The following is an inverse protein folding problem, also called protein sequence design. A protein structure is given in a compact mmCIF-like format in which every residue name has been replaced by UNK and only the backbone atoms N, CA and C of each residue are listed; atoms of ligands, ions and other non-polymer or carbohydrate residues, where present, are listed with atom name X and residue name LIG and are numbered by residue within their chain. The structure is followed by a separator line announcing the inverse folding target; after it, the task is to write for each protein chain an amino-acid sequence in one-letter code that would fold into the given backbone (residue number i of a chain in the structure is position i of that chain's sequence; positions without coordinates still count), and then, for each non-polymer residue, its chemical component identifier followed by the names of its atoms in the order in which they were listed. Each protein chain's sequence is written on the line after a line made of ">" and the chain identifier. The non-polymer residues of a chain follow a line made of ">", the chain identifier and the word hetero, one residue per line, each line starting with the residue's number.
data_IF_393595422435
#
_entry.id   IF_393595422435
#
_cell.length_a   1.000
_cell.length_b   1.000
_cell.length_c   1.000
_cell.angle_alpha   90.00
_cell.angle_beta   90.00
_cell.angle_gamma   90.00
#
_symmetry.space_group_name_H-M   'P 1'
#
loop_
_entity.id
_entity.type
_entity.pdbx_description
1 polymer ?
#
# COMPACT_ATOMS: atom_id res chain seq x y z
N UNK A 1 -30.73 -7.41 -18.97
CA UNK A 1 -30.56 -6.87 -17.91
C UNK A 1 -29.88 -5.89 -17.20
N UNK A 2 -30.13 -5.14 -16.16
CA UNK A 2 -29.41 -4.36 -15.55
C UNK A 2 -28.10 -4.05 -14.84
N UNK A 3 -27.40 -3.56 -15.32
CA UNK A 3 -25.90 -3.04 -14.74
C UNK A 3 -25.67 -2.37 -13.39
N UNK A 4 -25.37 -2.48 -12.27
CA UNK A 4 -24.73 -1.80 -11.33
C UNK A 4 -23.53 -1.71 -11.05
N UNK A 5 -22.85 -0.22 -10.57
CA UNK A 5 -22.07 0.00 -9.22
C UNK A 5 -22.20 0.76 -8.49
N UNK A 6 -21.41 0.43 -7.56
CA UNK A 6 -21.01 1.21 -6.20
C UNK A 6 -19.48 0.77 -5.88
N UNK A 7 -18.88 2.04 -5.83
CA UNK A 7 -17.48 1.87 -4.78
C UNK A 7 -17.38 2.85 -3.87
N UNK A 8 -16.68 2.19 -3.03
CA UNK A 8 -15.88 2.81 -1.66
C UNK A 8 -15.11 4.02 -2.16
N UNK A 9 -15.60 5.67 -2.19
CA UNK A 9 -14.14 6.61 -2.47
C UNK A 9 -13.30 6.83 -0.96
N UNK A 10 -12.27 6.60 -1.22
CA UNK A 10 -11.17 7.86 -0.27
C UNK A 10 -10.94 6.43 0.77
N UNK A 11 -11.37 4.90 -0.13
CA UNK A 11 -10.80 3.95 1.37
C UNK A 11 -9.49 4.04 1.87
N UNK A 12 -8.43 4.89 1.70
CA UNK A 12 -7.35 5.28 1.97
C UNK A 12 -7.53 6.38 3.21
N UNK A 13 -8.49 7.38 3.34
CA UNK A 13 -8.92 8.62 4.38
C UNK A 13 -9.60 7.63 5.42
N UNK A 14 -10.34 6.72 4.68
CA UNK A 14 -11.72 6.01 5.50
C UNK A 14 -10.61 4.61 6.32
N UNK A 15 -9.98 4.01 5.77
CA UNK A 15 -9.08 2.75 6.83
C UNK A 15 -8.09 4.26 7.79
N UNK A 16 -7.15 4.90 6.95
CA UNK A 16 -6.19 5.61 7.73
C UNK A 16 -6.82 6.69 8.55
N UNK A 17 -8.26 6.78 8.91
CA UNK A 17 -8.60 7.72 9.88
C UNK A 17 -8.40 7.19 11.30
N UNK A 18 -8.20 5.71 11.33
CA UNK A 18 -7.44 5.11 12.95
C UNK A 18 -5.89 5.42 12.85
N UNK A 19 -5.13 5.34 13.90
CA UNK A 19 -4.04 5.79 13.89
C UNK A 19 -3.70 4.39 14.60
N UNK A 20 -4.84 3.18 14.24
CA UNK A 20 -4.67 2.20 15.13
C UNK A 20 -4.25 0.96 14.45
N UNK A 21 -2.98 0.34 14.17
CA UNK A 21 -3.00 -1.31 12.93
C UNK A 21 -4.11 -2.03 13.49
N UNK A 22 -4.75 -2.62 13.82
CA UNK A 22 -5.61 -3.25 14.00
C UNK A 22 -7.09 -2.76 13.30
N UNK A 23 -7.13 -1.66 13.45
CA UNK A 23 -8.54 -1.01 12.89
C UNK A 23 -8.26 -0.89 11.43
N UNK A 24 -7.04 -0.52 10.96
CA UNK A 24 -6.54 -0.59 9.76
C UNK A 24 -6.47 -2.13 8.72
N UNK A 25 -5.76 -2.47 9.66
CA UNK A 25 -5.77 -4.22 8.84
C UNK A 25 -7.42 -4.81 8.75
N UNK A 26 -8.01 -4.40 10.08
CA UNK A 26 -9.52 -5.17 10.04
C UNK A 26 -10.36 -4.35 9.33
N UNK A 27 -9.88 -3.20 8.99
CA UNK A 27 -10.85 -2.07 8.08
C UNK A 27 -10.66 -2.52 6.71
N UNK A 28 -9.63 -2.42 6.22
CA UNK A 28 -9.83 -3.29 5.11
C UNK A 28 -10.17 -4.73 4.74
N UNK A 29 -10.17 -5.94 5.25
CA UNK A 29 -10.83 -6.79 5.99
C UNK A 29 -11.95 -6.89 5.51
N UNK A 30 -12.94 -5.67 6.50
CA UNK A 30 -14.33 -5.89 6.70
C UNK A 30 -15.03 -5.27 5.37
N UNK A 31 -14.15 -4.38 4.40
CA UNK A 31 -14.58 -3.81 2.90
C UNK A 31 -14.46 -4.76 2.11
N UNK A 32 -13.21 -5.56 2.18
CA UNK A 32 -13.56 -7.08 1.30
C UNK A 32 -14.44 -8.06 1.97
N UNK A 33 -14.51 -8.39 2.57
CA UNK A 33 -15.93 -9.04 3.31
C UNK A 33 -17.52 -8.36 2.66
N UNK A 34 -17.94 -6.90 2.91
CA UNK A 34 -18.77 -6.24 2.31
C UNK A 34 -18.40 -6.14 1.42
N UNK A 35 -17.45 -6.14 0.79
CA UNK A 35 -17.72 -6.49 -0.91
C UNK A 35 -18.33 -7.31 -1.51
N UNK A 36 -17.75 -8.68 -0.93
CA UNK A 36 -18.45 -10.29 -1.22
C UNK A 36 -19.03 -10.67 -0.87
N UNK A 37 -19.02 -10.86 0.30
CA UNK A 37 -19.94 -11.70 1.50
C UNK A 37 -21.75 -10.81 1.57
N UNK A 38 -21.41 -9.46 2.08
CA UNK A 38 -22.85 -9.19 2.24
C UNK A 38 -23.33 -8.21 1.00
N UNK A 39 -22.24 -8.22 -0.17
CA UNK A 39 -23.67 -7.97 -1.65
C UNK A 39 -23.74 -8.94 -1.86
N UNK A 40 -23.75 -10.30 -1.82
CA UNK A 40 -24.36 -11.63 -2.16
C UNK A 40 -25.48 -11.78 -1.26
N UNK A 41 -25.57 -11.36 0.41
CA UNK A 41 -26.56 -11.73 1.65
C UNK A 41 -27.53 -10.22 0.20
N UNK A 42 -27.36 -9.39 0.25
CA UNK A 42 -28.26 -8.48 -0.04
C UNK A 42 -28.67 -8.48 -1.57
N UNK A 43 -28.07 -9.60 -2.75
CA UNK A 43 -28.34 -9.47 -3.88
C UNK A 43 -29.14 -10.83 -3.87
N UNK A 44 -28.94 -12.11 -2.47
CA UNK A 44 -30.10 -12.89 -2.40
C UNK A 44 -31.52 -12.42 -1.60
N UNK A 45 -31.41 -11.35 -1.01
CA UNK A 45 -32.46 -11.02 -0.24
C UNK A 45 -33.15 -10.34 -0.97
N UNK A 46 -32.84 -9.42 -1.96
CA UNK A 46 -33.74 -8.28 -3.15
C UNK A 46 -34.22 -9.22 -4.11
N UNK A 47 -33.44 -10.59 -4.40
CA UNK A 47 -34.11 -11.36 -5.99
C UNK A 47 -35.33 -12.70 -5.18
N UNK A 48 -34.76 -13.11 -3.79
CA UNK A 48 -35.68 -13.92 -3.10
C UNK A 48 -37.47 -14.14 -3.35
N UNK A 49 -38.16 -13.01 -3.38
CA UNK A 49 -39.21 -12.75 -3.40
C UNK A 49 -40.01 -13.38 -5.17
N UNK A 50 -39.35 -13.17 -6.04
CA UNK A 50 -39.45 -13.06 -7.67
C UNK A 50 -38.52 -14.04 -8.22
N UNK A 51 -37.96 -14.66 -7.66
CA UNK A 51 -36.89 -15.26 -7.90
C UNK A 51 -35.82 -14.84 -9.39
N UNK A 52 -35.75 -13.51 -8.96
CA UNK A 52 -34.80 -13.02 -9.95
C UNK A 52 -33.70 -13.59 -9.75
N UNK A 53 -32.73 -13.22 -11.55
CA UNK A 53 -31.31 -13.97 -11.55
C UNK A 53 -30.71 -12.33 -10.99
N UNK A 54 -29.17 -12.99 -10.69
CA UNK A 54 -28.33 -11.87 -10.82
C UNK A 54 -26.72 -12.48 -11.30
N UNK A 55 -25.97 -11.78 -11.58
CA UNK A 55 -24.38 -12.34 -11.57
C UNK A 55 -23.88 -10.89 -10.87
N UNK A 56 -22.10 -11.28 -10.27
CA UNK A 56 -21.38 -10.40 -9.71
C UNK A 56 -20.04 -10.39 -10.95
N UNK A 57 -19.57 -9.47 -11.36
CA UNK A 57 -18.46 -9.35 -12.15
C UNK A 57 -17.59 -9.12 -11.81
N UNK A 58 -17.50 -7.48 -10.35
CA UNK A 58 -16.59 -7.57 -9.48
C UNK A 58 -16.97 -7.46 -7.97
N UNK A 59 -16.47 -7.79 -6.95
CA UNK A 59 -17.02 -8.01 -5.61
C UNK A 59 -15.51 -7.42 -4.50
N UNK A 60 -14.62 -6.93 -5.12
CA UNK A 60 -12.97 -6.49 -4.48
C UNK A 60 -12.83 -4.77 -4.52
N UNK A 61 -11.66 -5.13 -3.55
CA UNK A 61 -11.08 -3.45 -4.21
C UNK A 61 -11.69 -2.19 -3.45
N UNK A 62 -13.22 -2.37 -2.81
CA UNK A 62 -13.97 -1.33 -2.48
C UNK A 62 -15.04 -1.05 -3.47
N UNK A 63 -15.33 -1.93 -4.57
CA UNK A 63 -15.87 -2.08 -5.64
C UNK A 63 -17.21 -3.44 -5.37
N UNK A 64 -18.14 -3.11 -6.19
CA UNK A 64 -18.72 -4.00 -6.44
C UNK A 64 -19.69 -3.51 -7.29
N UNK A 65 -19.47 -4.75 -8.86
CA UNK A 65 -20.54 -4.35 -10.19
C UNK A 65 -21.10 -5.58 -10.13
N UNK A 66 -22.14 -5.72 -11.00
CA UNK A 66 -23.32 -6.75 -10.59
C UNK A 66 -24.19 -6.20 -11.69
N UNK A 67 -24.95 -7.21 -12.19
CA UNK A 67 -26.34 -7.08 -13.09
C UNK A 67 -27.38 -8.20 -12.81
N UNK A 68 -28.16 -7.59 -12.53
CA UNK A 68 -29.84 -7.90 -12.64
C UNK A 68 -30.70 -7.94 -13.34
N UNK A 69 -31.83 -9.38 -13.54
CA UNK A 69 -32.53 -9.30 -14.66
C UNK A 69 -33.36 -8.50 -14.42
N UNK A 70 -33.95 -7.83 -13.16
CA UNK A 70 -34.66 -6.59 -13.66
C UNK A 70 -34.87 -5.28 -12.84
N UNK A 71 -35.10 -4.23 -13.37
CA UNK A 71 -34.77 -2.87 -12.76
C UNK A 71 -34.94 -2.54 -11.03
N UNK A 72 -35.87 -3.21 -10.89
CA UNK A 72 -36.60 -3.04 -9.68
C UNK A 72 -35.12 -3.87 -8.71
N UNK A 73 -34.84 -4.98 -8.74
CA UNK A 73 -33.62 -5.59 -7.68
C UNK A 73 -32.58 -4.95 -7.67
N UNK A 74 -31.78 -4.32 -9.22
CA UNK A 74 -31.05 -3.38 -9.06
C UNK A 74 -30.81 -2.25 -8.36
N UNK A 75 -32.09 -1.38 -8.68
CA UNK A 75 -32.17 -0.22 -7.90
C UNK A 75 -32.19 -0.61 -5.96
N UNK A 76 -33.40 -2.11 -5.42
CA UNK A 76 -33.21 -1.94 -4.00
C UNK A 76 -31.78 -2.42 -3.34
N UNK A 77 -31.26 -3.27 -4.74
CA UNK A 77 -29.39 -3.98 -4.25
C UNK A 77 -28.70 -2.33 -4.04
N UNK A 78 -28.73 -1.55 -4.96
CA UNK A 78 -28.13 -0.19 -4.44
C UNK A 78 -28.48 0.82 -3.40
N UNK A 79 -29.76 0.49 -2.87
CA UNK A 79 -30.18 1.47 -2.03
C UNK A 79 -30.15 0.92 -0.74
N UNK A 80 -29.76 -0.40 -0.32
CA UNK A 80 -29.51 -1.55 0.74
C UNK A 80 -27.78 -1.55 0.93
N UNK A 81 -27.19 -1.47 -0.21
CA UNK A 81 -25.81 -1.22 -0.29
C UNK A 81 -25.21 0.05 0.22
N UNK A 82 -25.50 1.03 -0.47
CA UNK A 82 -25.90 2.40 0.34
C UNK A 82 -25.34 3.22 1.36
N UNK A 83 -26.73 2.36 2.27
CA UNK A 83 -27.33 2.21 3.61
C UNK A 83 -26.25 1.44 4.66
N UNK A 84 -25.52 0.48 4.15
CA UNK A 84 -24.81 -0.45 4.80
C UNK A 84 -23.11 0.47 4.80
N UNK A 85 -22.91 0.82 3.41
CA UNK A 85 -21.77 1.73 3.65
C UNK A 85 -21.58 2.95 4.29
N UNK A 86 -23.16 3.65 4.32
CA UNK A 86 -23.09 4.82 4.97
C UNK A 86 -22.63 4.44 6.89
N UNK A 87 -23.62 3.20 7.22
CA UNK A 87 -23.48 2.99 8.32
C UNK A 87 -21.90 1.90 8.97
N UNK A 88 -21.41 1.96 8.24
CA UNK A 88 -20.26 0.73 8.53
C UNK A 88 -19.02 1.65 8.20
N UNK A 89 -19.08 2.58 7.68
CA UNK A 89 -17.83 3.48 6.55
C UNK A 89 -17.93 4.69 6.82
N UNK A 90 -18.99 5.50 6.73
CA UNK A 90 -19.67 6.34 6.77
C UNK A 90 -20.12 7.15 5.70
N UNK A 91 -20.71 8.58 5.14
CA UNK A 91 -21.61 9.01 4.23
C UNK A 91 -20.53 9.49 3.22
N UNK A 92 -19.45 10.27 3.28
CA UNK A 92 -18.50 10.46 2.73
C UNK A 92 -17.57 9.35 1.78
N UNK A 93 -18.39 8.12 1.87
CA UNK A 93 -17.37 7.30 0.92
C UNK A 93 -18.00 6.30 -0.26
N UNK A 94 -18.92 6.66 -0.77
CA UNK A 94 -19.42 5.77 -1.88
C UNK A 94 -19.90 6.94 -3.28
N UNK A 95 -19.52 6.19 -4.41
CA UNK A 95 -19.73 6.74 -5.88
C UNK A 95 -20.77 5.59 -5.90
N UNK A 96 -21.72 5.51 -6.73
CA UNK A 96 -22.77 4.82 -7.29
C UNK A 96 -23.60 4.94 -8.84
N UNK A 97 -24.19 4.03 -9.50
CA UNK A 97 -24.47 4.68 -11.18
C UNK A 97 -25.63 4.51 -10.29
N UNK A 98 -26.75 5.00 -11.93
CA UNK A 98 -28.35 4.45 -11.58
C UNK A 98 -28.51 3.08 -12.42
N UNK A 99 -28.97 1.89 -12.44
CA UNK A 99 -29.11 0.94 -13.33
C UNK A 99 -29.30 1.49 -14.79
N UNK A 100 -27.81 0.78 -15.62
CA UNK A 100 -27.75 0.87 -17.24
C UNK A 100 -28.00 -0.53 -17.77
N UNK A 101 -29.18 -0.35 -18.42
CA UNK A 101 -29.32 -1.45 -19.33
C UNK A 101 -28.33 -1.95 -20.31
N UNK A 102 -27.93 -3.63 -20.24
CA UNK A 102 -27.26 -4.13 -20.68
C UNK A 102 -27.34 -4.06 -22.17
N UNK A 103 -27.05 -3.24 -22.91
CA UNK A 103 -26.76 -3.59 -24.53
C UNK A 103 -26.03 -4.94 -25.29
N UNK A 104 -26.12 -4.93 -26.46
CA UNK A 104 -25.92 -5.70 -26.72
C UNK A 104 -23.93 -6.18 -26.77
N UNK A 105 -23.46 -4.77 -27.04
CA UNK A 105 -21.75 -4.55 -26.70
C UNK A 105 -21.75 -4.33 -25.18
N UNK A 106 -21.54 -5.13 -24.83
CA UNK A 106 -20.82 -5.27 -23.22
C UNK A 106 -19.82 -4.02 -22.84
N UNK A 107 -19.11 -3.75 -23.54
CA UNK A 107 -18.14 -2.89 -23.68
C UNK A 107 -18.87 -1.50 -23.23
N UNK A 108 -19.79 -1.18 -24.19
CA UNK A 108 -20.36 -0.07 -23.84
C UNK A 108 -21.04 0.10 -22.88
N UNK A 109 -21.63 -0.88 -22.46
CA UNK A 109 -22.10 -0.98 -20.79
C UNK A 109 -21.39 -0.71 -19.57
N UNK A 110 -19.90 -1.41 -19.89
CA UNK A 110 -19.04 -0.75 -18.69
C UNK A 110 -18.10 0.06 -19.17
N UNK A 111 -18.28 0.97 -20.18
CA UNK A 111 -17.51 2.48 -20.45
C UNK A 111 -18.77 3.77 -19.08
N UNK A 112 -20.32 2.87 -19.71
CA UNK A 112 -21.24 3.77 -19.07
C UNK A 112 -21.29 3.62 -17.58
N UNK A 113 -21.00 2.72 -17.55
CA UNK A 113 -20.80 2.73 -15.80
C UNK A 113 -19.65 3.29 -14.89
N UNK A 114 -18.42 3.09 -15.62
CA UNK A 114 -17.53 3.92 -15.09
C UNK A 114 -17.47 4.94 -15.15
N UNK A 115 -18.16 6.08 -16.19
CA UNK A 115 -18.53 6.91 -16.64
C UNK A 115 -19.20 7.74 -15.24
N UNK A 116 -20.19 7.04 -15.17
CA UNK A 116 -21.60 7.53 -14.30
C UNK A 116 -20.64 7.49 -12.75
N UNK A 117 -20.06 6.29 -12.69
CA UNK A 117 -19.57 6.71 -11.23
C UNK A 117 -18.05 7.22 -11.13
N UNK A 118 -17.76 8.10 -12.23
CA UNK A 118 -16.78 9.27 -12.38
C UNK A 118 -17.64 10.85 -12.32
N UNK A 119 -18.79 10.63 -12.53
CA UNK A 119 -19.71 12.10 -12.60
C UNK A 119 -20.15 11.96 -10.82
N UNK A 120 -20.52 10.81 -10.75
CA UNK A 120 -21.21 10.77 -9.07
C UNK A 120 -20.06 10.81 -7.80
N UNK A 121 -18.64 10.63 -8.39
CA UNK A 121 -17.49 10.80 -7.24
C UNK A 121 -17.57 12.28 -7.59
N UNK A 122 -17.82 12.99 -8.84
CA UNK A 122 -17.48 14.77 -8.39
C UNK A 122 -18.74 15.64 -8.13
N UNK A 123 -19.69 14.90 -7.81
CA UNK A 123 -20.78 15.62 -7.37
C UNK A 123 -20.53 16.09 -6.09
N UNK A 124 -19.98 15.88 -5.41
CA UNK A 124 -19.65 16.11 -3.95
C UNK A 124 -20.80 15.17 -3.09
N UNK A 125 -20.46 15.58 -2.06
CA UNK A 125 -21.23 14.69 -0.79
C UNK A 125 -22.16 15.76 -0.13
N UNK A 126 -23.66 15.67 -0.11
CA UNK A 126 -24.49 16.45 0.88
C UNK A 126 -23.75 16.75 2.11
N UNK A 127 -23.66 17.90 2.77
CA UNK A 127 -23.49 17.93 3.89
C UNK A 127 -24.52 17.56 4.66
N UNK A 128 -23.43 16.85 5.90
CA UNK A 128 -23.75 16.07 7.05
C UNK A 128 -23.80 17.17 8.26
N UNK A 129 -24.88 17.31 8.64
CA UNK A 129 -24.91 18.06 9.98
C UNK A 129 -24.21 17.24 11.41
N UNK A 130 -22.87 17.46 12.00
CA UNK A 130 -22.41 16.71 12.76
C UNK A 130 -22.97 17.04 13.88
N UNK A 131 -23.16 15.69 14.64
CA UNK A 131 -23.63 16.05 16.21
C UNK A 131 -23.26 16.39 16.93
N UNK A 132 -23.37 17.83 17.10
CA UNK A 132 -22.98 18.61 18.27
C UNK A 132 -23.50 18.63 19.39
N UNK A 133 -23.63 17.76 20.41
CA UNK A 133 -24.14 17.90 21.70
C UNK A 133 -22.75 17.88 23.02
N UNK A 134 -22.98 18.21 23.77
CA UNK A 134 -22.02 18.51 24.85
C UNK A 134 -22.30 16.98 25.98
N UNK A 135 -23.53 16.20 25.53
CA UNK A 135 -24.00 14.90 26.28
C UNK A 135 -22.75 13.85 24.96
N UNK A 136 -22.71 13.86 23.93
CA UNK A 136 -22.24 13.17 22.89
C UNK A 136 -20.17 12.97 23.24
N UNK A 137 -19.88 11.88 23.51
CA UNK A 137 -18.80 11.51 23.38
C UNK A 137 -18.52 11.08 22.24
N UNK A 138 -17.00 11.75 21.19
CA UNK A 138 -16.56 11.54 20.31
C UNK A 138 -16.10 9.73 20.38
N UNK A 139 -15.84 9.48 19.05
CA UNK A 139 -15.26 8.00 18.91
C UNK A 139 -13.52 8.00 19.38
N UNK A 140 -13.00 7.85 20.63
CA UNK A 140 -11.59 7.89 20.62
C UNK A 140 -10.93 7.91 19.60
N UNK A 141 -10.91 6.70 18.69
CA UNK A 141 -10.14 6.18 17.59
C UNK A 141 -10.05 7.34 16.51
N UNK A 142 -10.93 7.49 16.05
CA UNK A 142 -11.10 7.97 14.61
C UNK A 142 -11.60 9.67 14.60
N UNK A 143 -11.72 9.86 15.81
CA UNK A 143 -11.96 11.30 16.06
C UNK A 143 -13.45 12.27 15.63
N UNK A 144 -13.98 11.81 15.04
CA UNK A 144 -15.10 11.90 13.99
C UNK A 144 -16.31 11.80 13.67
N UNK A 145 -16.65 10.63 14.75
CA UNK A 145 -17.95 10.20 14.84
C UNK A 145 -18.34 10.10 16.58
N UNK A 146 -20.08 10.20 16.80
CA UNK A 146 -20.24 9.63 18.12
C UNK A 146 -20.24 8.43 18.42
N UNK A 147 -19.61 8.34 19.84
CA UNK A 147 -19.48 7.05 20.38
C UNK A 147 -20.49 6.66 20.59
N UNK A 148 -21.28 5.19 20.27
CA UNK A 148 -22.37 4.41 20.51
C UNK A 148 -21.83 2.82 21.43
N UNK A 149 -20.25 2.95 21.92
CA UNK A 149 -19.87 1.46 22.33
C UNK A 149 -18.69 2.26 23.66
N UNK A 150 -18.74 1.65 24.12
CA UNK A 150 -17.44 1.41 25.65
C UNK A 150 -17.21 0.61 25.59
N UNK A 151 -15.81 0.59 25.34
CA UNK A 151 -14.43 -0.75 25.44
C UNK A 151 -13.45 -0.30 26.94
N UNK A 152 -13.50 -1.43 27.68
CA UNK A 152 -12.28 -0.84 28.39
C UNK A 152 -11.29 -1.73 27.98
N UNK A 153 -9.87 -0.85 28.06
CA UNK A 153 -8.03 -1.22 27.83
C UNK A 153 -7.86 -2.02 29.27
N UNK A 154 -7.25 -3.07 29.24
CA UNK A 154 -6.75 -4.11 30.16
C UNK A 154 -5.41 -4.03 29.89
N UNK A 155 -4.75 -3.27 29.49
CA UNK A 155 -2.93 -3.43 29.11
C UNK A 155 -1.93 -3.26 29.94
N UNK A 156 -2.46 -4.07 31.30
CA UNK A 156 -1.78 -4.03 32.01
C UNK A 156 -1.52 -2.63 33.24
N UNK A 157 -2.05 -1.34 33.27
CA UNK A 157 -2.00 -0.69 34.09
C UNK A 157 -2.62 -0.86 35.52
N UNK A 158 -1.67 -0.91 36.41
CA UNK A 158 -2.97 -0.52 37.39
C UNK A 158 -4.61 -0.33 37.34
N UNK A 159 -5.17 0.67 36.35
CA UNK A 159 -6.30 0.92 36.39
C UNK A 159 -6.80 0.67 35.10
N UNK A 160 -7.90 0.40 35.00
CA UNK A 160 -8.38 -0.01 33.38
C UNK A 160 -9.00 1.32 32.70
N UNK A 161 -8.32 1.47 31.76
CA UNK A 161 -8.77 2.90 30.66
C UNK A 161 -10.07 2.62 29.88
N UNK A 162 -11.30 3.79 30.42
CA UNK A 162 -12.39 3.54 29.82
C UNK A 162 -12.40 4.30 28.29
N UNK A 163 -12.65 3.84 27.34
CA UNK A 163 -12.59 4.30 25.94
C UNK A 163 -13.67 3.77 25.36
N UNK A 164 -14.54 5.46 24.51
CA UNK A 164 -15.74 5.82 23.85
C UNK A 164 -14.95 5.31 22.30
N UNK A 165 -15.78 4.46 21.62
CA UNK A 165 -15.77 4.65 20.28
C UNK A 165 -17.48 4.12 19.96
N UNK A 166 -17.18 4.45 18.21
CA UNK A 166 -18.10 3.96 17.33
C UNK A 166 -18.28 2.71 16.66
N UNK A 167 -19.61 2.23 16.16
CA UNK A 167 -19.46 1.22 15.89
C UNK A 167 -18.78 0.27 14.88
N UNK A 168 -18.41 1.45 13.75
CA UNK A 168 -17.10 1.01 12.83
C UNK A 168 -15.79 0.91 13.44
N UNK A 169 -15.66 1.31 14.15
CA UNK A 169 -13.93 1.23 15.10
C UNK A 169 -13.74 -0.27 15.94
N UNK A 170 -14.87 -0.24 16.29
CA UNK A 170 -15.37 -1.77 17.29
C UNK A 170 -15.30 -2.81 16.33
N UNK A 171 -16.17 -2.96 15.09
CA UNK A 171 -15.88 -3.65 14.12
C UNK A 171 -14.97 -3.86 13.50
N UNK A 172 -13.99 -2.76 13.00
CA UNK A 172 -12.72 -2.69 12.48
C UNK A 172 -11.88 -3.48 13.59
N UNK A 173 -11.88 -3.06 14.60
CA UNK A 173 -10.96 -3.89 15.61
C UNK A 173 -11.44 -5.38 15.98
N UNK A 174 -12.66 -5.84 15.84
CA UNK A 174 -12.68 -7.56 15.42
C UNK A 174 -12.62 -7.86 14.64
N UNK A 175 -12.78 -7.28 13.46
CA UNK A 175 -12.36 -7.81 12.29
C UNK A 175 -10.94 -8.52 12.07
N UNK A 176 -10.27 -7.77 13.03
CA UNK A 176 -8.55 -8.34 12.78
C UNK A 176 -8.21 -9.64 12.52
N UNK A 177 -8.74 -10.37 13.98
CA UNK A 177 -8.71 -11.23 13.86
C UNK A 177 -9.08 -12.74 13.26
N UNK A 178 -10.50 -12.42 12.72
CA UNK A 178 -10.91 -12.76 11.08
C UNK A 178 -9.45 -12.28 9.95
N UNK A 179 -9.49 -11.49 9.72
CA UNK A 179 -8.00 -11.18 9.50
C UNK A 179 -6.72 -11.85 9.01
N UNK A 180 -6.30 -11.94 10.15
CA UNK A 180 -4.97 -12.98 11.07
C UNK A 180 -5.14 -13.94 10.63
N UNK A 181 -6.00 -14.54 10.70
CA UNK A 181 -6.33 -16.00 9.86
C UNK A 181 -6.52 -16.41 8.89
N UNK A 182 -7.13 -15.42 7.58
CA UNK A 182 -6.82 -15.47 6.27
C UNK A 182 -5.24 -15.41 6.12
N UNK A 183 -5.08 -14.10 6.39
CA UNK A 183 -3.70 -13.89 5.98
C UNK A 183 -2.99 -14.81 6.51
N UNK A 184 -2.82 -15.63 7.66
CA UNK A 184 -1.98 -16.50 8.02
C UNK A 184 -2.11 -18.14 7.26
N UNK A 185 -3.51 -18.67 6.92
CA UNK A 185 -3.74 -19.27 5.62
C UNK A 185 -3.05 -19.37 4.26
N UNK A 186 -2.31 -17.70 3.61
CA UNK A 186 -1.57 -17.50 2.52
C UNK A 186 -0.29 -17.51 2.93
N UNK A 187 0.15 -17.86 3.65
CA UNK A 187 1.61 -18.00 4.28
C UNK A 187 2.17 -18.71 3.35
N UNK A 188 3.23 -18.42 3.03
CA UNK A 188 3.96 -19.40 2.43
C UNK A 188 5.78 -19.79 3.35
N UNK A 189 6.50 -20.63 2.61
CA UNK A 189 8.20 -20.69 3.54
C UNK A 189 8.10 -20.83 4.61
N UNK A 190 7.18 -21.89 4.86
CA UNK A 190 7.16 -22.51 7.11
C UNK A 190 6.58 -21.73 8.07
N UNK A 191 6.46 -20.12 7.39
CA UNK A 191 5.44 -19.31 8.04
C UNK A 191 4.27 -19.75 8.87
N UNK A 192 3.76 -19.71 9.52
CA UNK A 192 2.55 -20.21 10.03
C UNK A 192 2.02 -18.82 10.91
N UNK A 193 2.35 -17.51 11.40
CA UNK A 193 1.51 -16.38 12.07
C UNK A 193 2.29 -15.15 11.38
N UNK A 194 1.36 -14.24 11.65
CA UNK A 194 1.93 -13.20 11.11
C UNK A 194 1.84 -12.14 12.94
N UNK A 195 2.60 -11.33 12.23
CA UNK A 195 2.95 -10.26 13.36
C UNK A 195 1.61 -9.64 13.81
N UNK A 196 1.13 -9.40 15.41
CA UNK A 196 0.63 -8.54 16.13
C UNK A 196 0.42 -7.25 15.53
N UNK A 197 1.52 -6.70 15.69
CA UNK A 197 1.65 -4.77 15.46
C UNK A 197 3.08 -4.64 15.26
N UNK A 198 3.01 -3.27 14.72
CA UNK A 198 4.02 -2.74 14.48
C UNK A 198 5.82 -3.44 15.10
N UNK A 199 5.53 -2.90 16.51
CA UNK A 199 6.67 -3.55 17.56
C UNK A 199 7.42 -5.10 17.17
N UNK A 200 6.55 -6.00 16.63
CA UNK A 200 6.94 -7.17 16.15
C UNK A 200 7.89 -7.18 15.44
N UNK A 201 7.55 -6.12 14.12
CA UNK A 201 8.35 -6.28 13.13
C UNK A 201 9.36 -5.30 13.26
N UNK A 202 9.36 -4.46 14.11
CA UNK A 202 10.22 -3.56 14.84
C UNK A 202 11.31 -3.99 15.31
N UNK A 203 11.28 -5.14 15.97
CA UNK A 203 12.07 -5.97 17.04
C UNK A 203 13.39 -6.21 16.19
N UNK A 204 12.81 -6.68 14.58
CA UNK A 204 14.27 -7.24 13.78
C UNK A 204 15.69 -6.17 13.64
N UNK A 205 15.30 -4.65 14.17
CA UNK A 205 15.48 -3.37 14.13
C UNK A 205 16.41 -3.09 15.70
N UNK A 206 17.14 -3.27 15.72
CA UNK A 206 17.69 -2.53 17.66
C UNK A 206 16.83 -1.09 17.71
N UNK A 207 16.99 -0.24 16.40
CA UNK A 207 15.90 0.91 16.81
C UNK A 207 14.87 0.94 16.36
N UNK A 208 13.98 0.33 16.27
CA UNK A 208 12.23 0.67 16.11
C UNK A 208 11.61 0.47 15.06
N UNK A 209 12.77 0.60 14.32
CA UNK A 209 12.06 0.75 13.02
C UNK A 209 11.59 -0.12 11.89
N UNK A 210 10.50 0.36 11.18
CA UNK A 210 9.92 -0.45 10.28
C UNK A 210 9.66 0.18 8.98
N UNK A 211 9.71 -0.56 7.83
CA UNK A 211 9.40 0.06 6.08
C UNK A 211 7.78 -0.30 5.62
N UNK A 212 7.25 0.56 5.14
CA UNK A 212 6.00 0.53 4.94
C UNK A 212 6.31 0.60 3.34
N UNK A 213 5.76 -0.39 2.65
CA UNK A 213 5.47 -0.40 1.20
C UNK A 213 4.56 -0.30 1.02
N UNK A 214 4.03 1.04 0.13
CA UNK A 214 2.57 1.24 -0.41
C UNK A 214 3.08 1.42 -1.76
N UNK A 215 2.14 0.60 -2.27
CA UNK A 215 2.26 0.25 -4.21
C UNK A 215 0.96 0.84 -4.94
N UNK A 216 1.12 1.17 -6.03
CA UNK A 216 0.00 1.64 -7.05
C UNK A 216 0.17 0.61 -8.58
N UNK A 217 -0.82 0.43 -9.11
CA UNK A 217 -0.55 -0.25 -10.42
C UNK A 217 -0.94 0.89 -11.59
N UNK A 218 0.19 0.71 -12.42
CA UNK A 218 0.03 1.66 -13.62
C UNK A 218 -0.74 0.58 -14.69
N UNK A 219 -1.10 2.07 -15.49
CA UNK A 219 -2.03 1.75 -16.45
C UNK A 219 -3.50 0.98 -16.03
N UNK A 220 -3.46 0.79 -14.75
CA UNK A 220 -4.80 -0.40 -15.08
C UNK A 220 -5.90 -0.02 -15.11
N UNK A 221 -6.14 1.35 -14.94
CA UNK A 221 -7.87 1.79 -15.68
C UNK A 221 -7.45 2.19 -17.08
N UNK A 222 -6.12 2.02 -18.03
CA UNK A 222 -6.91 2.00 -18.86
C UNK A 222 -6.81 0.51 -20.00
N UNK A 223 -6.08 -0.73 -18.94
CA UNK A 223 -6.32 -2.00 -19.45
C UNK A 223 -7.68 -1.97 -19.28
N UNK A 224 -8.18 -1.79 -17.95
CA UNK A 224 -9.92 -2.19 -17.71
C UNK A 224 -10.94 -1.61 -19.16
N UNK A 225 -10.59 -0.58 -19.05
CA UNK A 225 -11.57 -0.16 -20.44
C UNK A 225 -11.35 -0.58 -22.01
N UNK A 226 -9.87 -1.44 -22.39
CA UNK A 226 -9.99 -1.87 -23.43
C UNK A 226 -10.69 -3.60 -23.31
N UNK A 227 -10.60 -3.72 -22.05
CA UNK A 227 -11.44 -5.11 -22.09
C UNK A 227 -12.92 -5.18 -22.75
N UNK A 228 -12.83 -6.16 -23.80
CA UNK A 228 -14.10 -6.78 -24.63
C UNK A 228 -15.57 -6.68 -23.76
N UNK A 229 -15.98 -7.14 -22.90
CA UNK A 229 -16.79 -8.14 -22.28
C UNK A 229 -17.53 -7.87 -20.79
N UNK A 230 -18.15 -8.23 -19.98
CA UNK A 230 -17.99 -8.48 -18.46
C UNK A 230 -17.23 -9.31 -18.18
N UNK A 231 -17.28 -10.77 -19.09
CA UNK A 231 -17.33 -12.48 -18.69
C UNK A 231 -15.59 -11.86 -18.46
N UNK A 232 -14.92 -11.15 -19.54
CA UNK A 232 -13.39 -11.03 -19.26
C UNK A 232 -13.18 -9.53 -18.21
N UNK A 233 -13.62 -9.19 -17.50
CA UNK A 233 -14.08 -8.31 -17.16
C UNK A 233 -13.70 -8.84 -15.36
N UNK A 234 -14.74 -9.92 -14.99
CA UNK A 234 -14.88 -10.44 -14.24
C UNK A 234 -13.34 -11.59 -13.64
N UNK A 235 -13.15 -12.32 -15.07
CA UNK A 235 -12.23 -12.73 -15.21
C UNK A 235 -11.06 -12.02 -14.64
N UNK A 236 -10.34 -10.84 -15.44
CA UNK A 236 -9.49 -10.08 -14.92
C UNK A 236 -9.26 -9.47 -13.74
N UNK A 237 -10.88 -9.29 -12.95
CA UNK A 237 -10.43 -9.23 -11.64
C UNK A 237 -10.62 -9.80 -10.35
N UNK A 238 -10.55 -11.40 -11.00
CA UNK A 238 -10.47 -12.48 -9.88
C UNK A 238 -9.03 -12.70 -10.49
N UNK A 239 -8.00 -13.08 -11.45
CA UNK A 239 -6.81 -13.50 -11.66
C UNK A 239 -6.21 -11.93 -11.18
N UNK A 240 -6.52 -10.82 -11.04
CA UNK A 240 -5.48 -9.69 -11.00
C UNK A 240 -4.97 -10.00 -9.15
N UNK A 241 -6.33 -10.22 -8.32
CA UNK A 241 -6.20 -10.15 -7.51
C UNK A 241 -5.42 -11.39 -6.54
N UNK A 242 -5.29 -12.89 -7.44
CA UNK A 242 -4.98 -14.06 -7.15
C UNK A 242 -3.27 -13.59 -7.18
N UNK A 243 -2.99 -13.14 -8.11
CA UNK A 243 -1.64 -12.41 -8.81
C UNK A 243 -1.06 -11.79 -7.99
N UNK A 244 -1.75 -10.50 -7.05
CA UNK A 244 -1.16 -9.97 -6.26
C UNK A 244 -1.06 -10.61 -4.81
N UNK A 245 -1.74 -11.49 -4.58
CA UNK A 245 -1.60 -12.14 -3.28
C UNK A 245 -0.20 -13.26 -3.73
N UNK A 246 -0.58 -14.18 -4.76
CA UNK A 246 0.65 -14.55 -4.97
C UNK A 246 1.81 -14.46 -5.24
N UNK A 247 1.94 -13.30 -5.73
CA UNK A 247 3.34 -12.56 -5.50
C UNK A 247 3.56 -11.69 -4.17
N UNK A 248 2.95 -11.11 -3.82
CA UNK A 248 3.21 -10.71 -2.31
C UNK A 248 3.62 -12.11 -1.10
N UNK A 249 3.02 -13.10 -1.29
CA UNK A 249 3.33 -13.76 -0.24
C UNK A 249 4.42 -14.71 -0.76
N UNK A 250 4.40 -14.66 -1.91
CA UNK A 250 6.12 -15.77 -2.60
C UNK A 250 7.19 -14.91 -2.14
N UNK A 251 7.26 -13.74 -2.02
CA UNK A 251 8.34 -13.23 -1.27
C UNK A 251 8.98 -13.60 0.00
N UNK A 252 7.99 -14.15 0.71
CA UNK A 252 8.06 -14.80 1.60
C UNK A 252 9.30 -16.33 1.88
N UNK A 253 9.38 -16.83 0.24
CA UNK A 253 10.26 -17.94 0.05
C UNK A 253 11.82 -17.82 0.03
N UNK A 254 12.01 -16.37 -0.32
CA UNK A 254 13.59 -15.70 -0.29
C UNK A 254 13.69 -15.87 1.43
N UNK A 255 12.68 -15.34 2.07
CA UNK A 255 12.70 -14.93 3.10
C UNK A 255 13.04 -16.31 4.66
N UNK A 256 13.06 -17.64 4.03
CA UNK A 256 12.33 -18.59 5.30
C UNK A 256 13.85 -18.53 6.04
N UNK A 257 15.42 -18.05 5.73
CA UNK A 257 16.34 -18.07 7.19
C UNK A 257 15.88 -17.33 8.22
N UNK A 258 15.37 -16.42 7.81
CA UNK A 258 14.98 -14.66 8.57
C UNK A 258 14.32 -14.79 9.87
N UNK A 259 13.50 -16.43 10.19
CA UNK A 259 13.11 -16.37 11.48
C UNK A 259 12.96 -17.93 12.06
N UNK A 260 13.82 -17.37 13.42
CA UNK A 260 13.45 -18.52 14.15
C UNK A 260 12.19 -19.27 15.17
N UNK A 261 11.30 -18.31 14.19
CA UNK A 261 9.94 -18.47 15.34
C UNK A 261 8.65 -18.95 14.26
N UNK A 262 8.82 -19.08 12.79
CA UNK A 262 7.64 -19.56 12.04
C UNK A 262 6.63 -18.00 12.11
N UNK A 263 7.24 -16.65 12.37
CA UNK A 263 6.37 -15.76 12.18
C UNK A 263 6.87 -15.12 10.94
N UNK A 264 5.94 -14.52 10.07
CA UNK A 264 6.30 -13.77 8.91
C UNK A 264 6.86 -12.67 9.05
N UNK A 265 8.14 -12.24 8.23
CA UNK A 265 8.52 -10.59 8.10
C UNK A 265 7.66 -9.67 7.58
N UNK A 266 6.44 -9.93 7.37
CA UNK A 266 5.95 -9.24 6.78
C UNK A 266 4.42 -8.26 7.22
N UNK A 267 3.92 -7.50 7.59
CA UNK A 267 2.19 -7.39 8.17
C UNK A 267 1.72 -7.16 7.04
N UNK A 268 1.17 -7.12 5.53
CA UNK A 268 -0.18 -6.80 5.03
C UNK A 268 -0.97 -6.24 5.73
N UNK A 269 -1.10 -4.54 5.49
CA UNK A 269 -2.49 -3.96 6.05
C UNK A 269 -3.65 -3.51 5.37
N UNK A 270 -3.14 -3.42 4.03
CA UNK A 270 -4.06 -3.16 2.77
C UNK A 270 -3.78 -3.75 1.57
N UNK A 271 -4.53 -5.23 1.19
CA UNK A 271 -4.52 -5.72 0.40
C UNK A 271 -5.76 -5.91 -0.82
N UNK A 272 -6.09 -5.19 -1.83
CA UNK A 272 -6.97 -4.93 -2.34
C UNK A 272 -7.44 -4.47 -3.86
N UNK A 273 -7.08 -4.83 -5.08
CA UNK A 273 -7.23 -4.57 -6.11
C UNK A 273 -5.69 -3.60 -6.27
N UNK A 274 -5.42 -2.24 -6.71
CA UNK A 274 -4.62 -1.02 -7.27
C UNK A 274 -3.88 -1.33 -6.38
N UNK A 275 -4.05 -0.69 -4.88
CA UNK A 275 -3.46 -0.23 -3.73
C UNK A 275 -3.10 -1.13 -2.79
N UNK A 276 -1.98 -1.39 -2.56
CA UNK A 276 -1.29 -2.14 -1.71
C UNK A 276 -0.70 -1.25 -0.57
N UNK A 277 -0.82 -1.55 0.82
CA UNK A 277 0.01 -1.36 2.12
C UNK A 277 0.56 -2.34 2.77
N UNK A 278 1.48 -2.38 2.90
CA UNK A 278 2.52 -3.68 3.10
C UNK A 278 3.56 -3.03 4.67
N UNK A 279 3.79 -3.84 5.86
CA UNK A 279 5.14 -3.58 6.74
C UNK A 279 6.02 -4.85 6.43
N UNK A 280 6.97 -4.08 6.75
CA UNK A 280 8.28 -5.06 6.62
C UNK A 280 9.56 -4.46 7.90
N UNK A 281 10.14 -5.33 8.33
CA UNK A 281 11.36 -4.77 8.76
C UNK A 281 11.97 -3.90 8.10
N UNK A 282 12.66 -3.06 8.76
CA UNK A 282 13.22 -1.64 8.09
C UNK A 282 14.56 -2.42 6.86
N UNK A 283 15.29 -3.53 7.80
CA UNK A 283 16.63 -4.09 7.03
C UNK A 283 15.98 -4.91 5.30
N UNK A 284 14.89 -4.93 5.00
CA UNK A 284 14.35 -5.85 4.56
C UNK A 284 13.54 -5.22 3.50
N UNK A 285 13.05 -3.96 3.47
CA UNK A 285 11.63 -3.48 3.20
C UNK A 285 12.04 -2.92 1.52
N UNK A 286 13.50 -2.47 1.72
CA UNK A 286 13.78 -2.42 -0.13
C UNK A 286 13.87 -3.47 -0.63
N UNK A 287 14.06 -4.54 -0.39
CA UNK A 287 14.70 -5.34 -1.15
C UNK A 287 13.63 -6.68 -1.27
N UNK A 288 12.74 -6.89 -0.15
CA UNK A 288 11.34 -7.47 -0.50
C UNK A 288 10.12 -6.58 -1.36
N UNK A 289 10.36 -5.12 -1.43
CA UNK A 289 9.44 -4.28 -2.14
C UNK A 289 9.87 -4.60 -3.49
N UNK A 290 11.11 -4.60 -3.89
CA UNK A 290 11.75 -4.74 -5.47
C UNK A 290 11.30 -6.11 -5.59
N UNK A 291 11.51 -7.45 -4.86
CA UNK A 291 10.89 -8.56 -5.60
C UNK A 291 9.65 -9.13 -5.70
N UNK A 292 8.89 -8.01 -4.85
CA UNK A 292 7.41 -8.23 -4.91
C UNK A 292 7.19 -7.76 -6.43
N UNK A 293 7.66 -6.19 -6.67
CA UNK A 293 7.22 -5.96 -7.86
C UNK A 293 7.79 -6.27 -9.14
N UNK A 294 8.96 -7.23 -9.21
CA UNK A 294 9.45 -8.29 -10.17
C UNK A 294 9.07 -9.13 -10.32
N UNK A 295 8.19 -10.02 -9.22
CA UNK A 295 7.08 -11.07 -9.41
C UNK A 295 6.38 -10.73 -9.90
N UNK A 296 5.45 -9.36 -9.63
CA UNK A 296 4.05 -8.97 -10.71
C UNK A 296 4.28 -8.32 -11.65
N UNK A 297 5.34 -7.88 -12.02
CA UNK A 297 5.78 -7.52 -13.68
C UNK A 297 5.67 -8.68 -14.10
N UNK A 298 6.26 -10.12 -14.07
CA UNK A 298 6.27 -10.90 -14.92
C UNK A 298 5.00 -11.74 -15.04
N UNK A 299 4.12 -11.71 -13.61
CA UNK A 299 3.29 -12.50 -13.81
C UNK A 299 2.08 -11.89 -14.08
N UNK A 300 1.98 -10.83 -14.33
CA UNK A 300 1.07 -9.14 -15.11
C UNK A 300 1.08 -9.41 -16.59
N UNK A 301 2.06 -10.14 -17.06
CA UNK A 301 2.02 -10.63 -18.67
C UNK A 301 0.72 -11.71 -18.87
N UNK A 302 0.58 -12.58 -18.04
CA UNK A 302 -0.59 -13.48 -18.23
C UNK A 302 -1.76 -12.87 -18.39
N UNK A 303 -2.31 -11.62 -17.65
CA UNK A 303 -3.33 -10.86 -17.47
C UNK A 303 -3.22 -10.24 -18.85
N UNK A 304 -2.60 -9.80 -19.86
CA UNK A 304 -2.64 -9.45 -20.74
C UNK A 304 -3.82 -10.39 -22.20
N UNK A 305 -3.83 -11.51 -21.63
CA UNK A 305 -5.25 -12.09 -22.82
C UNK A 305 -6.15 -11.48 -22.00
N UNK A 306 -6.79 -10.57 -21.52
CA UNK A 306 -8.05 -10.25 -20.91
C UNK A 306 -8.58 -8.92 -21.74
N UNK A 307 -7.16 -8.27 -22.43
CA UNK A 307 -7.52 -6.91 -22.92
C UNK A 307 -6.99 -6.81 -23.97
N UNK A 308 -7.03 -6.04 -25.03
CA UNK A 308 -6.56 -5.51 -26.75
C UNK A 308 -5.37 -4.46 -26.24
N UNK A 309 -5.19 -3.89 -25.16
CA UNK A 309 -4.04 -3.48 -24.55
C UNK A 309 -2.64 -3.69 -25.44
N UNK A 310 -2.07 -3.03 -25.81
CA UNK A 310 -0.03 -2.96 -25.73
C UNK A 310 0.60 -2.77 -24.96
N UNK A 311 -0.24 -1.99 -23.99
CA UNK A 311 0.53 -1.51 -22.22
C UNK A 311 0.82 -3.21 -21.41
N UNK A 312 1.83 -3.70 -21.48
CA UNK A 312 2.37 -4.42 -20.41
C UNK A 312 1.72 -3.46 -18.91
N UNK A 313 1.00 -4.43 -18.32
CA UNK A 313 0.56 -4.33 -16.61
C UNK A 313 1.95 -3.92 -15.77
N UNK A 314 2.45 -2.86 -15.15
CA UNK A 314 3.11 -2.77 -14.07
C UNK A 314 3.15 -2.26 -12.63
N UNK A 315 3.90 -2.39 -11.32
CA UNK A 315 3.46 -1.73 -10.39
C UNK A 315 4.47 -0.59 -10.03
N UNK A 316 4.15 0.66 -9.58
CA UNK A 316 4.80 1.70 -9.00
C UNK A 316 5.23 1.52 -7.54
N UNK A 317 5.86 1.38 -6.82
CA UNK A 317 5.95 1.40 -4.96
C UNK A 317 6.87 2.46 -4.35
N UNK A 318 6.32 2.92 -3.20
CA UNK A 318 7.51 3.46 -2.25
C UNK A 318 6.59 3.07 -1.59
N UNK A 319 8.29 2.85 -0.99
CA UNK A 319 8.91 2.81 0.45
C UNK A 319 9.84 3.69 1.82
N UNK A 320 8.79 3.78 2.82
CA UNK A 320 8.94 4.61 3.93
C UNK A 320 9.45 3.79 5.00
N UNK A 321 10.86 4.15 5.07
CA UNK A 321 11.22 3.71 6.47
C UNK A 321 10.59 4.73 8.02
N UNK A 322 10.62 4.76 8.32
CA UNK A 322 10.81 5.58 10.37
C UNK A 322 10.11 4.93 11.42
N UNK A 323 10.68 5.31 12.52
CA UNK A 323 10.22 5.29 13.66
C UNK A 323 8.93 3.94 13.69
N UNK A 324 8.61 3.01 14.73
CA UNK A 324 7.58 2.44 14.68
C UNK A 324 5.91 2.98 15.71
N UNK A 325 6.92 4.25 15.91
CA UNK A 325 5.75 5.72 16.87
C UNK A 325 5.25 6.06 15.94
N UNK A 326 5.59 6.37 14.63
CA UNK A 326 5.17 7.29 14.05
C UNK A 326 4.05 7.06 13.29
N UNK A 327 2.26 7.87 13.24
CA UNK A 327 1.47 7.59 12.92
C UNK A 327 1.33 7.24 11.37
N UNK A 328 0.11 5.92 11.30
CA UNK A 328 0.22 5.46 10.02
C UNK A 328 -0.47 6.72 8.84
N UNK A 329 -1.40 7.23 9.41
CA UNK A 329 -1.67 8.38 8.42
C UNK A 329 -0.51 9.39 7.79
N UNK A 330 0.65 9.80 8.72
CA UNK A 330 1.50 10.56 8.30
C UNK A 330 2.51 9.71 7.25
N UNK A 331 3.03 8.76 7.47
CA UNK A 331 3.49 7.82 6.64
C UNK A 331 2.95 7.13 5.72
N UNK A 332 1.32 7.50 5.46
CA UNK A 332 0.70 7.36 3.98
C UNK A 332 0.74 8.54 3.34
N UNK A 333 0.77 9.64 4.27
CA UNK A 333 0.71 10.90 2.98
C UNK A 333 2.01 11.01 2.56
N UNK A 334 3.33 10.55 3.48
CA UNK A 334 4.77 10.68 2.86
C UNK A 334 4.79 9.63 2.06
N UNK A 335 3.96 8.74 1.81
CA UNK A 335 4.22 7.67 0.64
C UNK A 335 3.65 8.27 -0.41
N UNK A 336 2.52 8.74 -0.78
CA UNK A 336 1.74 8.91 -1.59
C UNK A 336 2.89 9.79 -2.07
N UNK A 337 3.85 10.79 -1.91
CA UNK A 337 4.54 11.76 -2.82
C UNK A 337 5.66 10.29 -2.99
N UNK A 338 6.21 9.68 -2.39
CA UNK A 338 7.38 8.77 -2.77
C UNK A 338 6.72 8.06 -4.08
N UNK A 339 5.51 7.50 -3.96
CA UNK A 339 4.62 6.71 -5.07
C UNK A 339 4.78 7.64 -6.19
N UNK A 340 4.81 8.83 -6.58
CA UNK A 340 4.77 10.07 -7.20
C UNK A 340 5.86 10.03 -7.75
N UNK A 341 6.64 9.97 -7.16
CA UNK A 341 8.19 9.74 -7.86
C UNK A 341 8.68 8.38 -8.77
N UNK A 342 8.36 7.73 -8.20
CA UNK A 342 8.24 6.28 -8.75
C UNK A 342 7.05 6.26 -9.93
N UNK A 343 5.97 6.36 -10.30
CA UNK A 343 5.45 6.49 -10.96
C UNK A 343 6.21 7.23 -12.34
N UNK A 344 6.67 8.58 -12.07
CA UNK A 344 7.00 9.72 -13.20
C UNK A 344 8.61 8.79 -13.24
N UNK A 345 9.48 8.44 -12.49
CA UNK A 345 10.32 7.25 -13.40
C UNK A 345 10.11 6.05 -14.41
N UNK A 346 8.23 5.36 -14.16
CA UNK A 346 7.70 4.04 -14.91
C UNK A 346 7.27 5.01 -16.09
N UNK A 347 6.92 6.24 -15.74
CA UNK A 347 6.61 6.91 -17.28
C UNK A 347 7.67 7.50 -18.18
N UNK A 348 8.72 7.24 -18.08
CA UNK A 348 9.89 7.88 -18.58
C UNK A 348 10.54 7.11 -18.99
N UNK A 349 10.42 5.56 -18.68
CA UNK A 349 11.19 4.30 -18.77
C UNK A 349 10.51 3.12 -19.41
N UNK A 350 8.79 3.79 -19.97
CA UNK A 350 8.03 2.76 -20.84
C UNK A 350 7.61 1.92 -20.33
N UNK A 351 6.66 2.51 -18.79
CA UNK A 351 5.79 1.94 -17.39
C UNK A 351 6.19 0.60 -17.25
N UNK A 352 7.21 0.57 -17.03
CA UNK A 352 8.62 -0.36 -16.14
C UNK A 352 8.12 -0.05 -15.16
N UNK A 353 8.32 -1.45 -13.98
CA UNK A 353 8.19 -1.42 -12.79
C UNK A 353 9.00 -0.05 -12.05
N UNK A 354 8.90 0.61 -11.17
CA UNK A 354 9.94 1.42 -10.65
C UNK A 354 9.29 1.22 -8.85
N UNK A 355 10.62 1.95 -8.43
CA UNK A 355 10.51 2.11 -6.79
C UNK A 355 10.89 3.40 -6.34
N UNK A 356 10.37 3.86 -5.07
CA UNK A 356 11.03 5.61 -4.74
C UNK A 356 11.37 5.02 -3.11
N UNK A 357 12.13 5.14 -2.34
CA UNK A 357 12.05 5.41 -0.98
C UNK A 357 11.96 6.66 -0.35
N UNK A 358 11.63 6.69 0.80
CA UNK A 358 12.48 7.79 1.73
C UNK A 358 12.64 6.87 3.58
N UNK A 359 13.99 7.67 3.95
CA UNK A 359 14.15 7.48 5.14
C UNK A 359 13.85 8.27 5.94
N UNK A 360 12.94 8.32 7.51
CA UNK A 360 12.87 9.27 8.26
C UNK A 360 13.44 9.46 9.46
N UNK A 361 14.73 10.15 9.56
CA UNK A 361 15.79 9.69 10.51
C UNK A 361 15.19 10.84 11.34
N UNK A 362 14.73 10.85 12.80
CA UNK A 362 14.61 11.70 14.24
C UNK A 362 13.44 12.69 13.86
N UNK A 363 13.20 13.17 15.03
CA UNK A 363 11.92 13.66 14.94
C UNK A 363 12.03 15.32 14.53
N UNK A 364 12.22 15.49 13.26
CA UNK A 364 12.24 16.85 12.34
C UNK A 364 11.27 16.46 11.53
N UNK A 365 10.27 16.59 12.12
CA UNK A 365 8.82 17.20 10.93
C UNK A 365 9.30 18.74 10.63
N UNK A 366 8.99 18.21 8.51
CA UNK A 366 9.59 19.87 8.14
C UNK A 366 8.41 20.18 7.45
N UNK A 367 8.12 21.31 7.57
CA UNK A 367 6.80 22.49 7.43
C UNK A 367 6.93 21.81 5.43
N UNK A 368 5.30 21.78 5.87
CA UNK A 368 4.99 21.55 3.93
C UNK A 368 5.62 22.95 2.94
N UNK A 369 5.70 23.86 3.41
CA UNK A 369 5.72 24.82 2.66
C UNK A 369 8.02 25.57 2.02
N UNK A 370 8.28 24.78 1.69
CA UNK A 370 9.46 24.89 1.02
C UNK A 370 9.32 24.30 -0.31
N UNK A 371 8.82 24.97 -1.21
CA UNK A 371 8.98 25.15 -2.22
C UNK A 371 10.40 25.82 -3.02
N UNK A 372 11.22 25.28 -2.44
CA UNK A 372 12.36 26.01 -3.05
C UNK A 372 13.58 24.38 -2.74
N UNK A 373 14.60 24.54 -3.45
CA UNK A 373 15.76 24.02 -3.40
C UNK A 373 16.43 24.00 -2.17
N UNK A 374 16.97 22.55 -1.69
CA UNK A 374 18.00 22.68 -0.37
C UNK A 374 17.73 22.74 1.17
N UNK A 375 18.21 21.22 1.51
CA UNK A 375 18.23 21.13 3.01
C UNK A 375 16.63 21.14 4.01
N UNK A 376 15.81 20.29 3.68
CA UNK A 376 15.22 19.78 4.79
C UNK A 376 15.66 18.17 5.23
N UNK A 377 16.52 17.99 6.33
CA UNK A 377 16.93 16.69 6.84
C UNK A 377 15.50 15.88 6.99
N UNK A 378 15.31 14.69 5.19
CA UNK A 378 14.96 13.77 5.25
C UNK A 378 15.21 13.25 3.84
N UNK A 379 16.46 13.12 3.12
CA UNK A 379 16.28 12.69 1.75
C UNK A 379 15.65 11.62 1.52
N UNK A 380 15.69 10.43 0.50
CA UNK A 380 15.47 10.94 -0.62
C UNK A 380 14.25 11.51 -1.49
N UNK A 381 14.65 12.04 -3.05
CA UNK A 381 13.53 12.48 -3.87
C UNK A 381 13.59 12.02 -5.04
N UNK A 382 13.54 10.85 -5.32
CA UNK A 382 13.62 10.68 -6.82
C UNK A 382 13.44 8.89 -6.57
N UNK A 383 13.08 8.21 -8.28
CA UNK A 383 12.17 7.33 -8.39
C UNK A 383 13.27 6.74 -9.05
N UNK A 384 13.75 5.08 -8.97
CA UNK A 384 14.64 4.76 -9.35
C UNK A 384 13.85 3.56 -10.52
N UNK A 385 14.74 2.85 -11.36
CA UNK A 385 14.28 1.35 -12.13
C UNK A 385 14.56 0.86 -11.16
N UNK A 386 14.20 -0.76 -11.78
CA UNK A 386 14.49 -1.87 -11.02
C UNK A 386 16.27 -2.42 -11.01
N UNK A 387 16.28 -2.25 -12.38
CA UNK A 387 17.92 -2.48 -12.56
C UNK A 387 19.06 -1.25 -11.65
N UNK A 388 18.65 -0.41 -11.09
CA UNK A 388 19.26 0.83 -11.01
C UNK A 388 19.04 0.39 -9.02
N UNK A 389 18.25 -0.01 -8.66
CA UNK A 389 18.15 -0.48 -7.19
C UNK A 389 18.41 -1.93 -7.10
N UNK A 390 18.71 -2.77 -8.13
CA UNK A 390 19.79 -3.95 -7.99
C UNK A 390 21.10 -3.41 -7.61
N UNK A 391 21.38 -2.34 -8.51
CA UNK A 391 23.18 -2.28 -8.59
C UNK A 391 23.33 -1.47 -7.42
N UNK A 392 21.92 -0.80 -6.73
CA UNK A 392 22.44 -0.28 -5.34
C UNK A 392 22.39 -1.06 -4.44
N UNK A 393 21.89 -2.08 -4.35
CA UNK A 393 21.71 -3.54 -3.11
C UNK A 393 23.17 -4.30 -3.28
N UNK A 394 23.03 -4.46 -4.54
CA UNK A 394 24.50 -5.20 -5.06
C UNK A 394 25.71 -4.60 -4.25
N UNK A 395 26.17 -3.40 -4.38
CA UNK A 395 26.97 -2.37 -3.75
C UNK A 395 26.97 -2.23 -2.37
N UNK A 396 25.73 -2.67 -1.96
CA UNK A 396 25.56 -2.92 -0.35
C UNK A 396 25.91 -3.96 0.19
N UNK A 397 25.79 -5.04 -0.89
CA UNK A 397 26.54 -6.34 -0.38
C UNK A 397 27.56 -6.06 0.17
N UNK A 398 28.72 -5.35 -1.04
CA UNK A 398 30.36 -4.86 -1.43
C UNK A 398 30.73 -4.54 -0.38
N UNK A 399 29.95 -2.96 -0.13
CA UNK A 399 30.60 -2.43 1.21
C UNK A 399 30.19 -2.91 2.37
N UNK A 400 29.91 -3.90 2.76
CA UNK A 400 28.96 -4.59 4.03
C UNK A 400 30.07 -4.61 5.18
N UNK A 401 31.57 -4.83 4.67
CA UNK A 401 32.67 -4.53 5.34
C UNK A 401 33.66 -3.37 5.53
N UNK A 402 33.08 -2.14 5.40
CA UNK A 402 33.45 -0.90 5.26
C UNK A 402 33.31 -0.84 6.88
N UNK A 403 34.21 0.16 7.33
CA UNK A 403 34.18 1.04 8.65
C UNK A 403 33.31 1.69 8.52
N UNK A 404 32.09 2.10 9.72
CA UNK A 404 31.30 3.50 9.42
C UNK A 404 32.23 4.81 9.54
N UNK A 405 33.60 4.72 9.40
CA UNK A 405 34.19 6.03 9.74
C UNK A 405 34.80 6.35 7.92
N UNK A 406 34.46 4.90 7.24
CA UNK A 406 35.14 5.34 6.05
C UNK A 406 33.46 5.29 5.42
N UNK A 407 32.34 4.80 5.55
CA UNK A 407 31.15 5.50 5.19
C UNK A 407 30.66 6.86 5.48
N UNK A 408 30.84 6.68 6.51
CA UNK A 408 30.52 8.66 6.73
C UNK A 408 31.47 9.73 6.02
N UNK A 409 32.87 9.31 5.71
CA UNK A 409 33.53 9.81 4.92
C UNK A 409 33.47 10.13 3.03
N UNK A 410 32.76 8.56 2.80
CA UNK A 410 32.41 8.47 1.46
C UNK A 410 31.16 9.49 1.48
N UNK A 411 30.25 9.36 2.43
CA UNK A 411 28.86 10.42 2.36
C UNK A 411 29.33 11.90 2.47
N UNK A 412 30.21 12.34 3.33
CA UNK A 412 30.47 13.85 3.14
C UNK A 412 31.06 13.72 1.86
N UNK A 413 31.79 13.17 1.25
CA UNK A 413 32.44 13.21 -0.12
C UNK A 413 31.58 13.71 -1.19
N UNK A 414 30.52 12.46 -1.27
CA UNK A 414 29.67 12.58 -2.31
C UNK A 414 28.40 14.48 -1.61
N UNK A 415 28.13 14.86 -0.57
CA UNK A 415 27.31 15.77 -0.55
C UNK A 415 27.74 16.82 -0.83
N UNK A 416 29.23 17.08 -1.06
CA UNK A 416 29.45 18.22 -0.99
C UNK A 416 30.64 18.18 -2.54
N UNK A 417 30.19 19.06 -3.65
CA UNK A 417 31.00 19.46 -5.18
C UNK A 417 32.63 20.18 -4.28
N UNK A 418 33.11 19.96 -3.18
CA UNK A 418 34.43 20.34 -3.04
C UNK A 418 35.56 20.20 -3.52
N UNK A 419 36.74 21.03 -4.19
CA UNK A 419 37.71 20.05 -5.01
C UNK A 419 38.52 19.56 -3.91
N UNK A 420 38.40 20.24 -2.67
CA UNK A 420 39.17 19.20 -1.09
C UNK A 420 39.05 18.03 -1.49
N UNK A 421 37.54 18.27 -1.47
CA UNK A 421 37.34 16.34 -1.19
C UNK A 421 37.62 15.27 -2.07
N UNK A 422 37.90 16.00 -3.42
CA UNK A 422 38.28 15.30 -4.83
C UNK A 422 39.62 14.41 -4.45
N UNK A 423 41.02 14.71 -3.77
CA UNK A 423 41.69 13.57 -3.25
C UNK A 423 41.18 12.94 -2.40
N UNK A 424 40.13 13.04 -1.40
CA UNK A 424 39.39 12.00 -0.23
C UNK A 424 38.93 11.20 -1.18
N UNK A 425 37.78 11.76 -2.30
CA UNK A 425 37.22 10.59 -2.43
C UNK A 425 38.16 9.33 -3.37
N UNK A 426 39.22 9.84 -3.85
CA UNK A 426 39.90 9.29 -4.20
C UNK A 426 40.88 7.99 -2.98
N UNK A 427 41.01 8.54 -2.43
CA UNK A 427 41.71 7.48 -1.16
C UNK A 427 40.21 6.73 -0.91
N UNK A 428 39.14 6.76 -0.85
CA UNK A 428 37.95 6.01 -0.23
C UNK A 428 37.95 4.97 -1.85
N UNK A 429 38.03 5.49 -3.19
CA UNK A 429 37.73 4.46 -4.08
C UNK A 429 38.89 3.84 -4.30
N UNK A 430 40.48 4.02 -3.54
CA UNK A 430 41.09 3.30 -3.60
C UNK A 430 41.10 2.20 -2.11
N UNK A 431 40.50 2.58 -1.53
CA UNK A 431 39.96 1.65 -0.17
C UNK A 431 39.17 0.49 -1.22
N UNK A 432 38.32 0.97 -1.73
CA UNK A 432 37.10 0.21 -2.31
C UNK A 432 38.45 -1.03 -3.45
N UNK A 433 39.01 -0.14 -4.62
CA UNK A 433 39.54 -0.61 -5.31
C UNK A 433 40.79 -1.86 -5.06
N UNK A 434 41.56 -1.40 -3.60
CA UNK A 434 41.75 -2.72 -2.93
C UNK A 434 41.00 -3.76 -2.52
N UNK A 435 39.81 -4.02 -2.33
CA UNK A 435 39.01 -4.85 -2.13
C UNK A 435 38.63 -5.41 -3.02
N UNK A 436 37.67 -4.87 -3.95
CA UNK A 436 37.19 -5.19 -5.52
C UNK A 436 36.94 -3.83 -6.63
N UNK A 437 37.95 -3.72 -6.94
CA UNK A 437 38.18 -2.85 -8.41
C UNK A 437 37.13 -2.79 -9.51
N UNK A 438 36.10 -3.64 -9.56
CA UNK A 438 35.05 -3.71 -10.35
C UNK A 438 34.25 -2.73 -9.41
N UNK A 439 33.93 -2.83 -8.20
CA UNK A 439 32.67 -2.38 -7.29
C UNK A 439 33.30 -0.77 -7.31
N UNK A 440 34.51 -0.37 -7.19
CA UNK A 440 35.64 0.60 -6.96
C UNK A 440 34.98 1.43 -8.53
N UNK A 441 35.03 0.65 -9.57
CA UNK A 441 35.03 1.70 -10.98
C UNK A 441 33.42 1.97 -10.78
N UNK A 442 32.26 1.05 -10.50
CA UNK A 442 30.65 1.18 -10.32
C UNK A 442 30.47 2.53 -9.49
N UNK A 443 31.37 2.21 -8.33
CA UNK A 443 31.20 3.54 -7.52
C UNK A 443 31.63 5.11 -8.13
N UNK A 444 32.83 4.99 -8.58
CA UNK A 444 33.12 6.01 -9.72
C UNK A 444 31.95 6.81 -10.26
N UNK A 445 31.56 5.54 -11.37
CA UNK A 445 30.40 5.83 -12.16
C UNK A 445 29.41 6.83 -11.86
N UNK A 446 28.98 5.89 -11.12
CA UNK A 446 27.51 6.42 -10.19
C UNK A 446 27.73 7.67 -9.89
N UNK A 447 28.90 7.99 -9.16
CA UNK A 447 29.24 8.99 -8.54
C UNK A 447 29.53 10.27 -9.20
N UNK A 448 29.78 10.24 -10.72
CA UNK A 448 29.97 10.20 -12.00
C UNK A 448 28.33 10.96 -12.61
N UNK A 449 27.86 9.77 -12.83
CA UNK A 449 26.74 9.89 -13.91
C UNK A 449 25.18 9.61 -13.17
N UNK A 450 25.06 9.41 -11.51
CA UNK A 450 24.13 9.08 -10.72
C UNK A 450 24.26 9.44 -9.08
N UNK A 451 24.38 10.85 -9.10
CA UNK A 451 25.21 10.97 -7.43
C UNK A 451 23.87 10.82 -6.27
N UNK A 452 22.44 10.46 -7.03
CA UNK A 452 21.69 10.17 -6.24
C UNK A 452 21.54 8.84 -5.52
N UNK A 453 21.63 7.94 -6.78
CA UNK A 453 21.51 6.44 -6.39
C UNK A 453 22.46 6.23 -5.19
N UNK A 454 23.80 6.91 -5.16
CA UNK A 454 24.97 6.41 -4.22
C UNK A 454 24.78 6.99 -2.79
N UNK A 455 24.16 8.25 -2.67
CA UNK A 455 23.69 8.75 -1.34
C UNK A 455 22.54 7.86 -0.90
N UNK A 456 21.57 7.60 -1.97
CA UNK A 456 20.76 6.69 -1.79
C UNK A 456 21.20 5.00 -1.28
N UNK A 457 22.21 4.39 -1.58
CA UNK A 457 22.72 3.39 -1.34
C UNK A 457 23.76 3.53 0.54
N UNK A 458 24.02 5.21 0.57
CA UNK A 458 25.09 5.55 2.18
C UNK A 458 24.02 5.93 2.82
N UNK A 459 22.75 6.09 2.92
CA UNK A 459 21.58 6.44 3.43
C UNK A 459 20.78 5.41 3.74
N UNK A 460 20.33 4.40 3.30
CA UNK A 460 19.90 3.12 3.90
C UNK A 460 21.42 2.40 4.39
N UNK A 461 22.31 2.70 4.45
CA UNK A 461 23.65 1.96 5.01
C UNK A 461 23.72 2.63 6.32
N UNK A 462 24.02 3.62 6.64
CA UNK A 462 24.30 4.48 7.82
C UNK A 462 23.08 4.45 8.92
N UNK A 463 21.98 3.99 8.41
CA UNK A 463 20.77 3.91 9.02
C UNK A 463 20.71 2.46 9.66
N UNK A 464 20.79 1.60 8.90
CA UNK A 464 21.43 0.13 9.37
C UNK A 464 22.04 -0.33 10.37
N UNK A 465 23.54 0.59 10.02
CA UNK A 465 24.47 0.04 10.91
C UNK A 465 25.10 1.64 12.25
N UNK A 466 24.46 1.94 12.21
CA UNK A 466 24.87 3.04 13.29
C UNK A 466 24.23 2.18 14.50
N UNK A 467 23.72 0.80 14.35
CA UNK A 467 23.14 0.13 15.54
C UNK A 467 23.79 -1.67 15.70
N UNK A 468 25.12 -1.98 14.62
CA UNK A 468 25.94 -2.92 15.14
C UNK A 468 26.69 -2.67 16.22
N UNK A 469 27.19 -1.51 16.38
CA UNK A 469 27.84 -1.02 17.27
C UNK A 469 27.30 -1.05 19.11
N UNK A 470 26.72 -1.75 19.27
CA UNK A 470 25.98 -1.65 20.59
C UNK A 470 25.67 -3.28 20.72
N UNK A 471 26.33 -4.22 19.88
CA UNK A 471 25.99 -5.77 20.09
C UNK A 471 27.28 -6.32 21.26
#
# INVERSE_FOLDING_TARGET
>A
MYLVAIRALKIQDLIHSSSRLKEVAGGSYLLGRYCSRISSRVADHVTAHDKGKYIFYRSSGGEVVAAFEHEKHAREFLRLMKEGYRRLFGRRVISSTTPIEVGDNGSGSLNELHRDLAIARYSGFAPTAQVQNPYVAICWSCGERPADRVLTDDSGSDEPTVHHFCLSCDLRSKSFEDYKSEVEQKLKGGFTTIPSGVDDLARHDRSGYVAYMISDGNSFGHFVREIPDLDGYKGFSEDLQETIDECLFSVLDDAKFLSNNQMAPMLPLMTGGDDLLVLFPARWGISMTLDFVARFEEAAKALGKYSNSVESLSMSAGVVICKQTLSHKTVHEIGEDVIKSAKYTSKRSGLSSALAFRVLAGSKYCDRDASNTNLATGCTCGGFRRSEIEEILAMRRELDDLSSSHRRRLKQCLSSHSPMLDSERERVLKLISERNEDTALKVREMMSHKPKSIFAVLEGWEYLESHRRNS
#
